data_IF_486257419288
#
_entry.id   IF_486257419288
#
_cell.length_a   1.000
_cell.length_b   1.000
_cell.length_c   1.000
_cell.angle_alpha   90.00
_cell.angle_beta   90.00
_cell.angle_gamma   90.00
#
_symmetry.space_group_name_H-M   'P 1'
#
loop_
_entity.id
_entity.type
_entity.pdbx_description
1 polymer ?
#
# COMPACT_ATOMS: atom_id res chain seq x y z
N UNK A 1 -3.23 -6.66 -10.92
CA UNK A 1 -2.74 -7.25 -10.08
C UNK A 1 -3.14 -7.43 -9.06
N UNK A 2 -3.63 -8.04 -7.85
CA UNK A 2 -4.13 -8.12 -6.71
C UNK A 2 -3.24 -7.90 -5.68
N UNK A 3 -3.73 -7.54 -4.62
CA UNK A 3 -2.78 -7.17 -3.32
C UNK A 3 -3.87 -7.44 -2.19
N UNK A 4 -3.21 -7.74 -0.92
CA UNK A 4 -3.41 -8.40 0.49
C UNK A 4 -2.91 -7.20 1.33
N UNK A 5 -3.22 -6.98 2.28
CA UNK A 5 -2.71 -5.62 3.25
C UNK A 5 -2.79 -6.39 4.04
N UNK A 6 -2.08 -6.71 5.01
CA UNK A 6 -1.97 -7.21 6.65
C UNK A 6 -1.67 -5.82 7.49
N UNK A 7 -2.82 -4.89 7.88
CA UNK A 7 -2.62 -4.06 8.94
C UNK A 7 -2.47 -4.57 10.48
N UNK A 8 -1.33 -4.49 11.27
CA UNK A 8 -0.96 -5.18 12.56
C UNK A 8 -0.80 -3.63 13.33
N UNK A 9 -2.00 -3.44 14.23
CA UNK A 9 -1.75 -2.61 15.10
C UNK A 9 -1.19 -2.83 16.77
N UNK A 10 -0.40 -2.42 17.69
CA UNK A 10 -0.13 -2.54 18.42
C UNK A 10 0.68 -3.48 18.67
N UNK A 11 1.76 -3.41 17.85
CA UNK A 11 2.79 -3.97 17.43
C UNK A 11 4.09 -3.46 18.62
N UNK A 12 4.92 -4.56 18.98
CA UNK A 12 5.44 -3.71 20.37
C UNK A 12 7.28 -4.40 19.50
N UNK A 13 7.39 -5.20 19.11
CA UNK A 13 8.66 -5.16 18.33
C UNK A 13 8.93 -5.37 17.28
N UNK A 14 8.91 -4.06 16.25
CA UNK A 14 8.66 -4.04 14.95
C UNK A 14 10.12 -4.48 14.15
N UNK A 15 11.24 -4.24 14.82
CA UNK A 15 12.43 -4.78 14.72
C UNK A 15 12.39 -6.24 14.36
N UNK A 16 12.09 -7.21 15.01
CA UNK A 16 12.21 -8.51 14.76
C UNK A 16 11.24 -8.60 13.69
N UNK A 17 9.91 -8.15 13.82
CA UNK A 17 8.96 -8.57 13.01
C UNK A 17 9.20 -7.89 11.52
N UNK A 18 10.11 -6.89 11.29
CA UNK A 18 10.76 -6.60 9.96
C UNK A 18 11.93 -7.55 9.45
N UNK A 19 12.50 -8.03 10.25
CA UNK A 19 13.64 -9.77 10.28
C UNK A 19 13.04 -10.70 9.71
N UNK A 20 12.26 -11.25 10.91
CA UNK A 20 10.95 -12.08 10.58
C UNK A 20 10.50 -12.25 9.44
N UNK A 21 9.89 -11.59 8.52
CA UNK A 21 9.37 -10.91 7.28
C UNK A 21 10.40 -11.36 6.23
N UNK A 22 11.53 -10.68 6.19
CA UNK A 22 12.43 -11.03 5.16
C UNK A 22 13.31 -12.63 5.36
N UNK A 23 13.48 -13.43 6.36
CA UNK A 23 13.67 -14.52 7.09
C UNK A 23 12.66 -15.37 6.46
N UNK A 24 11.81 -15.61 6.90
CA UNK A 24 10.70 -16.56 6.98
C UNK A 24 9.11 -16.17 6.15
N UNK A 25 8.80 -15.00 6.24
CA UNK A 25 7.60 -14.41 5.33
C UNK A 25 7.89 -14.46 3.89
N UNK A 26 8.89 -13.72 3.66
CA UNK A 26 9.09 -13.94 2.36
C UNK A 26 9.29 -15.30 1.19
N UNK A 27 10.42 -16.36 2.08
CA UNK A 27 10.62 -17.38 1.26
C UNK A 27 9.51 -18.41 1.20
N UNK A 28 8.54 -18.49 2.29
CA UNK A 28 7.23 -19.32 2.50
C UNK A 28 6.56 -18.70 1.36
N UNK A 29 6.17 -17.18 1.07
CA UNK A 29 5.93 -16.58 -0.40
C UNK A 29 5.96 -16.93 -1.61
N UNK A 30 7.52 -17.12 -2.04
CA UNK A 30 7.84 -17.46 -2.88
C UNK A 30 8.06 -17.87 -3.20
N UNK A 31 7.07 -19.18 -2.80
CA UNK A 31 6.97 -20.97 -3.22
C UNK A 31 5.81 -20.66 -3.99
N UNK A 32 4.34 -19.44 -3.65
CA UNK A 32 3.64 -19.21 -3.73
C UNK A 32 3.30 -19.35 -5.41
N UNK A 33 2.46 -19.62 -6.57
CA UNK A 33 2.03 -19.32 -7.43
C UNK A 33 1.47 -17.75 -7.93
N UNK A 34 2.28 -17.00 -8.64
CA UNK A 34 1.67 -15.71 -8.49
C UNK A 34 2.05 -14.75 -8.04
N UNK A 35 2.60 -15.05 -7.12
CA UNK A 35 3.36 -13.87 -6.15
C UNK A 35 4.27 -12.83 -6.62
N UNK A 36 4.79 -11.46 -6.63
CA UNK A 36 5.24 -10.86 -7.48
C UNK A 36 5.85 -9.34 -6.30
N UNK A 37 5.75 -10.22 -5.01
CA UNK A 37 6.69 -9.00 -4.35
C UNK A 37 5.64 -8.71 -2.78
N UNK A 38 6.41 -8.27 -2.07
CA UNK A 38 6.11 -8.04 -0.64
C UNK A 38 6.70 -6.78 -0.18
N UNK A 39 6.06 -5.51 0.45
CA UNK A 39 6.65 -4.36 0.59
C UNK A 39 6.03 -4.26 2.85
N UNK A 40 6.85 -3.57 3.53
CA UNK A 40 6.51 -3.09 4.42
C UNK A 40 6.65 -1.39 4.82
N UNK A 41 5.52 -1.27 5.52
CA UNK A 41 5.72 -0.09 5.85
C UNK A 41 5.14 0.06 7.71
N UNK A 42 5.39 1.18 8.17
CA UNK A 42 5.06 1.21 9.61
C UNK A 42 5.11 2.78 9.95
N UNK A 43 4.32 3.21 11.14
CA UNK A 43 3.86 4.13 11.62
C UNK A 43 4.80 3.56 13.30
N UNK A 44 6.17 3.84 13.65
CA UNK A 44 6.31 3.46 14.96
C UNK A 44 5.74 3.76 16.30
N UNK A 45 5.42 4.97 15.80
CA UNK A 45 5.21 6.26 17.46
C UNK A 45 3.19 5.44 17.57
N UNK A 46 2.62 5.03 16.26
CA UNK A 46 1.05 4.78 16.47
C UNK A 46 1.28 2.87 16.98
N UNK A 47 2.31 2.41 16.47
CA UNK A 47 2.92 0.63 17.05
C UNK A 47 1.93 0.38 15.84
N UNK A 48 1.53 0.56 14.30
CA UNK A 48 1.05 0.34 13.19
C UNK A 48 2.40 -0.14 12.25
N UNK A 49 1.86 -1.53 11.39
CA UNK A 49 2.67 -2.02 10.58
C UNK A 49 2.07 -2.56 9.54
N UNK A 50 2.17 -2.24 8.35
CA UNK A 50 1.21 -2.59 7.48
C UNK A 50 2.46 -3.62 5.87
N UNK A 51 1.92 -4.17 6.40
CA UNK A 51 2.55 -5.79 4.84
C UNK A 51 1.75 -5.66 3.95
N UNK A 52 1.91 -4.98 2.34
CA UNK A 52 1.27 -5.33 1.47
C UNK A 52 2.35 -6.55 0.54
N UNK A 53 1.46 -7.67 0.19
CA UNK A 53 1.63 -8.44 -0.55
C UNK A 53 1.51 -8.41 -1.75
N UNK A 54 1.67 -8.75 -2.63
CA UNK A 54 1.36 -8.27 -4.31
C UNK A 54 1.31 -10.10 -5.13
N UNK A 55 0.21 -10.37 -5.96
CA UNK A 55 -0.59 -11.24 -6.97
C UNK A 55 -0.39 -10.76 -8.02
N UNK A 56 -0.31 -12.05 -8.96
CA UNK A 56 -0.44 -11.85 -10.32
C UNK A 56 -2.21 -11.72 -10.45
N UNK A 57 -2.69 -12.40 -9.82
CA UNK A 57 -4.20 -12.80 -9.90
C UNK A 57 -4.80 -13.23 -8.80
N UNK A 58 -6.12 -12.77 -8.57
CA UNK A 58 -6.66 -13.28 -7.27
C UNK A 58 -6.75 -14.56 -7.16
N UNK A 59 -7.21 -15.31 -8.03
CA UNK A 59 -7.16 -16.56 -7.55
C UNK A 59 -5.47 -17.16 -7.13
N UNK A 60 -4.40 -16.78 -7.43
CA UNK A 60 -3.52 -17.01 -6.83
C UNK A 60 -3.14 -16.40 -5.48
N UNK A 61 -3.70 -14.83 -5.01
CA UNK A 61 -3.70 -14.71 -3.76
C UNK A 61 -4.86 -15.56 -2.71
N UNK A 62 -5.78 -15.92 -2.96
CA UNK A 62 -6.32 -16.89 -2.32
C UNK A 62 -6.15 -18.09 -2.11
N UNK A 63 -5.52 -18.51 -3.21
CA UNK A 63 -4.76 -19.96 -3.14
C UNK A 63 -3.18 -19.99 -2.10
N UNK A 64 -2.92 -19.00 -1.67
CA UNK A 64 -1.99 -18.39 -0.93
C UNK A 64 -2.25 -18.71 0.25
N UNK A 65 -3.56 -18.28 0.31
CA UNK A 65 -4.32 -17.94 1.98
C UNK A 65 -3.86 -18.77 3.48
N UNK A 66 -4.27 -19.86 2.86
CA UNK A 66 -3.45 -21.25 4.24
C UNK A 66 -2.19 -20.98 4.59
N UNK A 67 -1.13 -20.41 3.63
CA UNK A 67 0.45 -20.17 3.75
C UNK A 67 0.31 -19.00 4.49
N UNK A 68 -0.06 -17.75 3.79
CA UNK A 68 -0.18 -16.39 4.31
C UNK A 68 -0.78 -16.42 5.79
N UNK A 69 -1.65 -16.83 6.40
CA UNK A 69 -2.81 -16.75 7.24
C UNK A 69 -1.47 -17.76 8.42
N UNK A 70 -1.06 -18.25 8.04
CA UNK A 70 0.38 -19.49 8.94
C UNK A 70 1.38 -18.51 9.75
N UNK A 71 1.94 -17.98 8.13
CA UNK A 71 3.04 -16.81 8.29
C UNK A 71 2.56 -15.82 9.08
N UNK A 72 2.05 -15.37 9.26
CA UNK A 72 1.03 -14.24 9.65
C UNK A 72 0.42 -14.37 11.28
N UNK A 73 0.38 -15.31 11.71
CA UNK A 73 0.10 -15.68 12.65
C UNK A 73 1.39 -15.80 13.87
N UNK A 74 2.12 -15.98 12.86
CA UNK A 74 3.89 -16.45 13.31
C UNK A 74 4.43 -15.19 13.42
N UNK A 75 4.18 -14.61 12.50
CA UNK A 75 4.34 -12.86 12.74
C UNK A 75 3.95 -11.81 14.23
N UNK A 76 2.95 -12.31 14.29
CA UNK A 76 2.08 -11.90 15.39
C UNK A 76 2.69 -12.31 16.49
N UNK A 77 3.20 -13.74 16.79
CA UNK A 77 3.67 -14.48 18.00
C UNK A 77 5.06 -13.43 18.11
N UNK A 78 5.69 -13.34 17.20
CA UNK A 78 7.06 -12.55 17.29
C UNK A 78 7.00 -10.82 17.59
N UNK A 79 6.24 -10.05 17.07
CA UNK A 79 5.84 -8.56 17.00
C UNK A 79 4.77 -8.07 18.00
N UNK A 80 4.16 -9.19 18.19
CA UNK A 80 2.50 -8.81 18.84
C UNK A 80 1.84 -7.89 18.65
N UNK A 81 0.63 -7.76 18.86
CA UNK A 81 -0.61 -6.57 18.08
C UNK A 81 -1.72 -7.39 17.64
N UNK A 82 -2.84 -6.78 16.65
CA UNK A 82 -3.90 -7.36 16.69
C UNK A 82 -3.64 -7.34 14.70
N UNK A 83 -3.84 -8.15 13.84
CA UNK A 83 -4.30 -7.90 12.44
C UNK A 83 -5.29 -8.08 12.10
N UNK A 84 -5.83 -7.02 11.33
CA UNK A 84 -6.80 -6.90 9.91
C UNK A 84 -6.19 -7.11 8.80
N UNK A 85 -6.93 -8.07 7.74
CA UNK A 85 -6.94 -8.26 6.85
C UNK A 85 -7.32 -7.45 5.37
N UNK A 86 -7.03 -7.16 4.66
CA UNK A 86 -8.18 -6.51 3.49
C UNK A 86 -6.98 -7.00 2.07
N UNK A 87 -8.20 -6.87 1.00
CA UNK A 87 -7.53 -7.20 -0.25
C UNK A 87 -8.16 -6.34 -1.47
N UNK A 88 -7.00 -6.12 -2.42
CA UNK A 88 -7.91 -4.97 -3.47
C UNK A 88 -7.11 -5.52 -4.63
N UNK A 89 -7.79 -4.75 -5.63
CA UNK A 89 -7.30 -4.93 -7.19
C UNK A 89 -6.19 -4.17 -7.08
N UNK A 90 -5.26 -4.05 -7.62
CA UNK A 90 -4.27 -2.96 -8.01
C UNK A 90 -4.32 -2.31 -9.40
N UNK A 91 -5.16 -1.24 -9.15
CA UNK A 91 -5.37 -0.83 -10.67
C UNK A 91 -4.52 0.26 -11.04
N UNK A 92 -4.01 0.52 -10.57
CA UNK A 92 -2.68 1.72 -11.03
C UNK A 92 -1.68 1.89 -9.73
N UNK A 93 -0.32 1.25 -10.65
CA UNK A 93 0.92 1.20 -9.83
C UNK A 93 1.88 2.23 -10.86
N UNK A 94 2.45 3.00 -10.31
CA UNK A 94 4.08 3.63 -11.36
C UNK A 94 5.00 4.11 -10.23
N UNK A 95 6.26 3.79 -10.63
CA UNK A 95 7.43 3.51 -9.88
C UNK A 95 7.99 4.73 -10.52
N UNK A 96 8.56 5.85 -9.24
CA UNK A 96 9.46 6.93 -9.94
C UNK A 96 10.59 6.70 -10.41
N UNK A 97 11.33 7.44 -10.42
CA UNK A 97 13.23 7.59 -10.83
C UNK A 97 13.61 8.41 -10.22
N UNK A 98 14.75 7.83 -9.59
CA UNK A 98 14.78 6.55 -8.86
C UNK A 98 13.81 6.19 -8.06
N UNK A 99 13.58 4.38 -8.32
CA UNK A 99 12.91 3.72 -7.58
C UNK A 99 12.45 4.18 -6.05
N UNK A 100 11.53 3.43 -5.52
CA UNK A 100 11.05 3.79 -3.62
C UNK A 100 12.44 2.95 -3.27
N UNK A 101 12.84 3.59 -1.80
CA UNK A 101 13.92 2.86 -1.28
C UNK A 101 13.21 2.64 -0.03
N UNK A 102 13.90 1.58 0.90
CA UNK A 102 13.87 1.87 2.74
C UNK A 102 14.03 2.87 2.60
N UNK A 103 13.61 3.35 3.73
CA UNK A 103 13.52 4.74 4.49
C UNK A 103 12.60 5.94 3.51
N UNK A 104 11.69 5.67 2.24
CA UNK A 104 11.07 6.53 1.91
C UNK A 104 9.86 7.05 2.95
N UNK A 105 9.20 7.75 2.72
CA UNK A 105 7.85 8.22 3.33
C UNK A 105 6.62 7.81 2.76
N UNK A 106 5.94 7.27 3.26
CA UNK A 106 4.94 6.49 2.65
C UNK A 106 3.46 7.67 3.20
N UNK A 107 2.88 8.07 2.68
CA UNK A 107 1.12 8.59 2.37
C UNK A 107 0.24 7.61 1.80
N UNK A 108 -0.58 7.08 2.76
CA UNK A 108 -1.97 6.43 2.40
C UNK A 108 -3.02 7.20 2.79
N UNK A 109 -4.14 7.09 1.81
CA UNK A 109 -5.17 7.86 1.76
C UNK A 109 -6.01 6.65 1.47
N UNK A 110 -7.11 6.64 2.24
CA UNK A 110 -8.49 5.90 2.46
C UNK A 110 -9.14 6.60 1.46
N UNK A 111 -10.00 6.14 0.38
CA UNK A 111 -11.42 6.86 -0.45
C UNK A 111 -12.35 5.66 -0.53
N UNK A 112 -13.31 6.18 -0.94
CA UNK A 112 -14.72 5.60 -1.60
C UNK A 112 -15.01 6.49 -2.97
N UNK A 113 -15.95 5.79 -3.21
CA UNK A 113 -16.62 6.04 -4.59
C UNK A 113 -17.69 5.44 -5.14
N UNK A 114 -18.62 5.73 -5.69
CA UNK A 114 -19.73 5.19 -6.76
C UNK A 114 -19.12 4.02 -6.88
N UNK A 115 -19.32 2.36 -6.93
CA UNK A 115 -18.90 1.61 -8.14
C UNK A 115 -19.09 1.15 -9.21
N UNK A 116 -19.87 1.89 -9.79
CA UNK A 116 -20.59 2.14 -11.11
C UNK A 116 -19.64 3.45 -11.59
N UNK A 117 -18.59 4.28 -11.09
CA UNK A 117 -17.95 4.94 -11.63
C UNK A 117 -16.33 4.55 -11.22
N UNK A 118 -16.54 3.67 -10.62
CA UNK A 118 -14.57 2.84 -10.97
C UNK A 118 -13.73 3.02 -11.80
N UNK A 119 -14.40 2.92 -13.44
CA UNK A 119 -13.29 2.55 -14.18
C UNK A 119 -13.41 4.39 -15.07
N UNK A 120 -14.14 4.97 -14.59
CA UNK A 120 -14.06 6.49 -14.88
C UNK A 120 -12.92 7.33 -14.02
N UNK A 121 -12.99 6.84 -12.63
CA UNK A 121 -11.89 7.77 -12.19
C UNK A 121 -10.67 6.74 -11.98
N UNK A 122 -10.64 5.57 -12.29
CA UNK A 122 -9.17 5.08 -12.62
C UNK A 122 -8.58 5.45 -13.78
N UNK A 123 -9.51 5.70 -14.72
CA UNK A 123 -8.76 6.48 -16.43
C UNK A 123 -8.19 8.02 -15.53
N UNK A 124 -9.18 8.70 -15.42
CA UNK A 124 -9.01 9.86 -14.57
C UNK A 124 -7.61 9.81 -14.08
N UNK A 125 -7.95 8.87 -12.77
CA UNK A 125 -6.41 8.73 -12.35
C UNK A 125 -5.25 9.05 -12.66
N UNK A 126 -5.32 7.52 -13.67
CA UNK A 126 -4.12 7.56 -14.14
C UNK A 126 -3.64 8.70 -15.57
N UNK A 127 -4.58 9.01 -16.23
CA UNK A 127 -4.51 10.30 -17.37
C UNK A 127 -3.70 11.42 -16.51
N UNK A 128 -4.05 12.02 -15.92
CA UNK A 128 -4.45 13.37 -15.45
C UNK A 128 -3.96 13.45 -13.61
N UNK A 129 -3.87 12.75 -13.02
CA UNK A 129 -3.06 12.75 -11.32
C UNK A 129 -2.10 12.36 -11.48
N UNK A 130 -1.48 10.89 -12.59
CA UNK A 130 -0.27 10.57 -12.21
C UNK A 130 0.82 11.08 -12.78
N UNK A 131 0.68 11.84 -13.74
CA UNK A 131 1.45 12.75 -13.95
C UNK A 131 2.07 13.77 -13.41
N UNK A 132 0.91 14.30 -12.86
CA UNK A 132 1.20 15.35 -12.48
C UNK A 132 2.03 15.51 -11.07
N UNK A 133 1.57 13.75 -10.29
CA UNK A 133 2.25 13.58 -9.41
C UNK A 133 3.65 12.90 -9.86
N UNK A 134 4.26 12.75 -10.67
CA UNK A 134 5.47 12.42 -11.62
C UNK A 134 6.35 13.52 -11.40
N UNK A 135 5.19 14.98 -12.04
CA UNK A 135 6.22 15.87 -11.91
C UNK A 135 6.58 16.68 -10.72
N UNK A 136 6.08 16.21 -9.37
CA UNK A 136 6.45 16.66 -8.28
C UNK A 136 7.74 16.32 -7.68
N UNK A 137 8.47 17.12 -7.29
CA UNK A 137 9.97 17.01 -6.96
C UNK A 137 10.11 15.85 -5.27
N UNK A 138 10.69 15.34 -5.50
CA UNK A 138 10.59 14.36 -4.29
C UNK A 138 9.89 12.92 -4.07
N UNK A 139 9.03 12.76 -5.57
CA UNK A 139 7.97 11.83 -6.00
C UNK A 139 8.87 10.48 -5.91
N UNK A 140 8.38 9.54 -5.36
CA UNK A 140 8.85 8.07 -6.05
C UNK A 140 7.98 6.86 -6.25
N UNK A 141 6.64 6.95 -6.36
CA UNK A 141 5.66 6.33 -6.85
C UNK A 141 4.60 6.36 -6.42
N UNK A 142 3.89 5.63 -7.13
CA UNK A 142 2.46 5.61 -6.30
C UNK A 142 1.12 4.36 -6.72
N UNK A 143 0.34 3.87 -5.82
CA UNK A 143 -0.48 2.75 -6.05
C UNK A 143 -1.69 3.17 -5.74
N UNK A 144 -2.35 2.83 -6.57
CA UNK A 144 -3.99 2.97 -6.26
C UNK A 144 -4.39 1.34 -5.91
N UNK A 145 -5.19 1.08 -5.37
CA UNK A 145 -5.85 0.00 -5.41
C UNK A 145 -7.53 0.20 -4.26
N UNK A 146 -8.13 -0.54 -5.38
CA UNK A 146 -9.73 -0.59 -4.75
C UNK A 146 -10.29 -1.61 -4.98
N UNK A 147 -11.55 -1.84 -4.44
CA UNK A 147 -12.32 -3.49 -4.31
C UNK A 147 -13.24 -2.79 -5.47
N UNK A 148 -13.53 -3.24 -6.31
CA UNK A 148 -14.49 -2.83 -7.45
C UNK A 148 -15.67 -3.00 -7.00
N UNK A 149 -16.30 -3.79 -6.26
CA UNK A 149 -17.65 -4.39 -5.76
C UNK A 149 -18.49 -2.91 -4.11
N UNK A 150 -17.41 -2.79 -3.84
CA UNK A 150 -17.82 -1.89 -2.96
C UNK A 150 -17.27 -0.28 -3.25
N UNK A 151 -16.61 0.09 -3.85
CA UNK A 151 -15.67 1.46 -4.68
C UNK A 151 -15.30 1.73 -3.08
N UNK A 152 -14.44 0.63 -2.07
CA UNK A 152 -13.87 1.30 -1.59
C UNK A 152 -11.91 0.73 -1.95
N UNK A 153 -11.19 1.56 -1.52
CA UNK A 153 -9.75 1.39 -1.47
C UNK A 153 -8.80 2.75 -0.94
N UNK A 154 -7.62 2.86 -1.55
CA UNK A 154 -6.33 3.16 -0.55
C UNK A 154 -5.22 3.47 -1.59
N UNK A 155 -5.19 5.09 -1.73
CA UNK A 155 -3.78 5.24 -2.86
C UNK A 155 -2.79 5.75 -1.72
N UNK A 156 -1.72 4.84 -2.21
CA UNK A 156 -0.20 4.95 -1.55
C UNK A 156 0.56 5.83 -2.46
N UNK A 157 1.43 7.03 -1.92
CA UNK A 157 2.08 7.74 -2.61
C UNK A 157 3.95 7.71 -1.96
N UNK A 158 4.55 7.85 -2.63
CA UNK A 158 5.95 7.23 -1.73
C UNK A 158 6.48 8.43 -2.01
N UNK A 159 7.38 8.96 -0.98
CA UNK A 159 8.34 10.62 -1.48
C UNK A 159 9.85 9.75 -0.36
N UNK A 160 10.62 10.85 -1.80
CA UNK A 160 12.10 10.58 -0.37
C UNK A 160 12.33 11.03 0.99
N UNK A 161 11.26 11.43 1.43
CA UNK A 161 11.10 11.76 2.77
C UNK A 161 10.12 12.44 3.39
N UNK A 162 10.18 12.82 4.69
CA UNK A 162 8.41 13.62 4.98
C UNK A 162 8.44 14.95 4.57
N UNK A 163 9.52 15.83 4.55
CA UNK A 163 9.97 17.14 4.09
C UNK A 163 8.95 17.57 2.53
N UNK A 164 9.38 16.82 1.37
CA UNK A 164 9.23 16.28 0.04
C UNK A 164 7.60 15.92 0.24
N UNK A 165 7.51 15.32 0.59
CA UNK A 165 5.94 14.90 0.95
C UNK A 165 5.03 15.96 1.29
N UNK A 166 5.55 17.10 2.67
CA UNK A 166 4.85 18.10 3.39
C UNK A 166 4.83 19.09 2.17
N UNK A 167 6.10 19.37 1.30
CA UNK A 167 6.17 20.43 0.24
C UNK A 167 5.02 20.10 -0.85
N UNK A 168 4.67 18.79 -0.85
CA UNK A 168 3.86 18.75 -2.39
C UNK A 168 2.44 18.72 -1.77
N UNK A 169 2.07 19.12 -0.28
CA UNK A 169 0.18 19.42 0.27
C UNK A 169 -0.28 19.66 -0.23
N UNK A 170 -0.23 21.35 -0.63
CA UNK A 170 -0.93 21.65 -1.02
C UNK A 170 -1.36 21.64 -2.71
N UNK A 171 -0.48 20.80 -3.65
CA UNK A 171 -0.51 20.12 -5.00
C UNK A 171 -1.88 18.82 -4.55
N UNK A 172 -1.52 17.85 -3.39
CA UNK A 172 -2.03 17.08 -2.93
C UNK A 172 -3.42 17.71 -2.69
N UNK A 173 -3.40 18.52 -2.12
CA UNK A 173 -5.10 19.16 -1.78
C UNK A 173 -5.69 19.46 -3.10
N UNK A 174 -5.42 20.44 -3.82
CA UNK A 174 -5.88 20.61 -5.08
C UNK A 174 -6.28 19.07 -6.03
N UNK A 175 -5.60 18.18 -6.07
CA UNK A 175 -5.89 16.74 -6.67
C UNK A 175 -7.08 16.02 -6.17
N UNK A 176 -6.89 16.30 -4.77
CA UNK A 176 -8.02 15.43 -3.77
C UNK A 176 -9.31 16.23 -4.28
N UNK A 177 -9.44 17.65 -4.13
CA UNK A 177 -10.50 18.49 -4.51
C UNK A 177 -11.18 18.35 -5.66
N UNK A 178 -10.71 17.87 -6.61
CA UNK A 178 -10.77 17.47 -8.58
C UNK A 178 -11.57 16.36 -8.28
N UNK A 179 -10.77 15.31 -7.63
CA UNK A 179 -11.31 14.27 -7.30
C UNK A 179 -12.73 13.80 -6.56
N UNK A 180 -12.85 14.66 -5.90
CA UNK A 180 -14.00 14.99 -5.41
C UNK A 180 -14.72 15.24 -6.03
N UNK A 181 -15.00 16.49 -6.97
CA UNK A 181 -15.81 16.99 -7.41
C UNK A 181 -16.41 15.57 -7.97
N UNK A 182 -15.45 14.35 -8.83
CA UNK A 182 -16.11 13.66 -9.41
C UNK A 182 -16.56 12.48 -8.44
N UNK A 183 -16.87 12.77 -7.17
CA UNK A 183 -17.55 11.51 -6.68
C UNK A 183 -16.47 10.76 -5.70
N UNK A 184 -15.43 11.06 -5.96
CA UNK A 184 -14.43 9.89 -5.30
C UNK A 184 -14.67 10.65 -3.63
N UNK A 185 -14.60 10.49 -2.53
CA UNK A 185 -14.44 10.70 -1.22
C UNK A 185 -13.21 10.09 -0.58
N UNK A 186 -12.53 10.93 0.20
CA UNK A 186 -11.69 10.84 1.07
C UNK A 186 -11.63 11.00 2.39
N UNK A 187 -11.06 9.66 3.08
CA UNK A 187 -11.18 9.31 4.50
C UNK A 187 -9.89 9.46 5.29
N UNK A 188 -9.50 8.53 5.97
CA UNK A 188 -8.60 8.58 6.64
C UNK A 188 -7.23 8.66 6.04
N UNK A 189 -5.78 9.34 6.54
CA UNK A 189 -4.69 9.62 5.90
C UNK A 189 -3.89 8.93 7.18
N UNK A 190 -2.73 8.27 6.79
CA UNK A 190 -1.74 8.11 7.46
C UNK A 190 -0.19 8.12 6.80
N UNK A 191 0.82 8.65 7.95
CA UNK A 191 2.26 8.86 7.35
C UNK A 191 2.28 7.47 7.58
N UNK A 192 3.60 7.09 6.84
CA UNK A 192 4.37 5.54 7.37
C UNK A 192 5.65 5.50 6.80
N UNK A 193 7.32 5.02 7.30
CA UNK A 193 7.77 4.82 6.93
C UNK A 193 8.18 3.97 5.98
N UNK A 194 8.65 3.24 4.65
CA UNK A 194 8.89 2.13 4.24
C UNK A 194 10.14 1.35 4.66
N UNK A 195 10.11 0.30 5.39
CA UNK A 195 10.85 -0.53 6.55
C UNK A 195 11.26 -1.40 5.12
N UNK A 196 10.65 -2.43 4.53
CA UNK A 196 11.15 -3.31 3.83
C UNK A 196 10.43 -3.36 2.21
N UNK A 197 11.25 -4.04 0.98
CA UNK A 197 10.69 -4.44 0.01
C UNK A 197 11.53 -4.85 -0.86
N UNK A 198 10.63 -6.19 -0.88
CA UNK A 198 11.15 -7.34 -1.73
C UNK A 198 10.28 -7.43 -2.99
N UNK A 199 10.55 -6.84 -4.52
CA UNK A 199 9.78 -6.80 -5.83
C UNK A 199 10.37 -7.92 -6.28
N UNK A 200 9.63 -9.02 -7.41
CA UNK A 200 9.90 -10.05 -8.35
C UNK A 200 9.76 -9.56 -9.84
#
# INVERSE_FOLDING_TARGET
MHVRISTINGATDLDAGIRFLGEKVVPELQQQRGFRGITASADRAAGLVAVLSLWETEQDMTASESVASKVRQEALGVMGGDVTVETFEQVVADIGDPPPAVGCTLRVVRVKMDPARVDENIEFFRSEIVPRMKATPGFRGVRNMIDRASGSGAVGTLWDDEASMNAAEAAAEQRRHEASSRGVEFGEMSTRVLLFSHLT
#
